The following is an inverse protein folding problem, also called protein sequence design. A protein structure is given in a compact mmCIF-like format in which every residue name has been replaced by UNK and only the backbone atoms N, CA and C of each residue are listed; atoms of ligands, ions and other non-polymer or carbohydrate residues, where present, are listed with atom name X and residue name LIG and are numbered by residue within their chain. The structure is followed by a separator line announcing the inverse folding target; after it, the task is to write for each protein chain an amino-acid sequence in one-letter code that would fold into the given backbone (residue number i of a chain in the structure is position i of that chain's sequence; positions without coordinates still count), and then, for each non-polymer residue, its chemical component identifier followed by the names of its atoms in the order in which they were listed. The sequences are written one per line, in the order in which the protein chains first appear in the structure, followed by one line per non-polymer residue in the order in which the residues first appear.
data_IF_919606745055
#
_entry.id   IF_919606745055
#
_cell.length_a   1.000
_cell.length_b   1.000
_cell.length_c   1.000
_cell.angle_alpha   90.00
_cell.angle_beta   90.00
_cell.angle_gamma   90.00
#
_symmetry.space_group_name_H-M   'P 1'
#
loop_
_entity.id
_entity.type
_entity.pdbx_description
1 polymer ?
#
# COMPACT_ATOMS: atom_id res chain seq x y z
N UNK A 1 -14.74 -16.24 38.77
CA UNK A 1 -15.79 -14.99 38.25
C UNK A 1 -15.03 -14.67 37.11
N UNK A 2 -15.63 -15.35 36.05
CA UNK A 2 -15.24 -14.66 34.42
C UNK A 2 -15.41 -13.61 34.18
N UNK A 3 -14.85 -13.57 33.00
CA UNK A 3 -14.38 -11.78 32.28
C UNK A 3 -15.61 -11.34 31.85
N UNK A 4 -17.08 -12.64 31.41
CA UNK A 4 -18.56 -12.06 31.18
C UNK A 4 -19.09 -11.16 32.24
N UNK A 5 -18.87 -11.76 33.77
CA UNK A 5 -19.60 -11.05 34.82
C UNK A 5 -19.36 -9.58 35.05
N UNK A 6 -17.63 -9.33 34.47
CA UNK A 6 -17.42 -7.93 34.62
C UNK A 6 -17.25 -7.24 33.99
N UNK A 7 -18.21 -7.71 32.54
CA UNK A 7 -18.68 -6.80 31.11
C UNK A 7 -19.83 -6.25 31.64
N UNK A 8 -21.06 -7.01 32.01
CA UNK A 8 -22.24 -6.97 32.41
C UNK A 8 -22.10 -5.68 33.51
N UNK A 9 -21.33 -5.86 34.51
CA UNK A 9 -21.91 -4.77 35.78
C UNK A 9 -21.29 -3.19 35.49
N UNK A 10 -21.01 -2.70 34.13
CA UNK A 10 -20.01 -1.82 33.67
C UNK A 10 -21.47 -0.62 32.56
N UNK A 11 -22.24 -2.13 32.10
CA UNK A 11 -23.39 -1.41 31.47
C UNK A 11 -24.65 -0.95 32.22
N UNK A 12 -25.09 -0.88 32.87
CA UNK A 12 -25.92 -0.58 34.22
C UNK A 12 -26.39 0.34 35.12
N UNK A 13 -25.68 1.70 34.83
CA UNK A 13 -25.02 2.85 35.42
C UNK A 13 -24.95 4.03 34.68
N UNK A 14 -25.56 4.66 33.54
CA UNK A 14 -25.88 6.23 32.66
C UNK A 14 -26.68 6.04 31.89
N UNK A 15 -28.06 5.92 32.21
CA UNK A 15 -29.16 6.61 31.22
C UNK A 15 -29.80 7.67 31.98
N UNK A 16 -28.86 8.75 32.28
CA UNK A 16 -29.29 10.53 32.66
C UNK A 16 -28.66 11.36 32.22
N UNK A 17 -28.76 11.96 30.89
CA UNK A 17 -27.85 13.04 30.29
C UNK A 17 -26.89 13.06 29.32
N UNK A 18 -27.71 12.61 28.14
CA UNK A 18 -26.81 13.45 26.82
C UNK A 18 -28.28 13.82 25.95
N UNK A 19 -28.35 14.87 26.04
CA UNK A 19 -29.06 15.60 24.66
C UNK A 19 -28.45 16.49 24.71
N UNK A 20 -27.81 16.79 23.87
CA UNK A 20 -26.51 17.42 23.12
C UNK A 20 -25.98 16.75 21.90
N UNK A 21 -25.93 15.86 20.76
CA UNK A 21 -25.21 15.72 19.87
C UNK A 21 -24.93 16.79 19.01
N UNK A 22 -23.72 17.41 19.31
CA UNK A 22 -22.91 17.85 17.92
C UNK A 22 -22.63 17.01 17.00
N UNK A 23 -23.00 16.62 16.19
CA UNK A 23 -22.55 15.61 14.51
C UNK A 23 -21.94 16.82 14.26
N UNK A 24 -20.36 16.71 13.65
CA UNK A 24 -20.08 17.37 12.91
C UNK A 24 -21.09 17.45 11.31
N UNK A 25 -21.39 18.55 11.14
CA UNK A 25 -21.81 18.60 9.94
C UNK A 25 -21.38 17.78 8.69
N UNK A 26 -21.86 15.97 8.36
CA UNK A 26 -21.77 15.28 7.22
C UNK A 26 -22.36 16.35 5.96
N UNK A 27 -20.80 17.21 5.59
CA UNK A 27 -20.92 17.72 3.85
C UNK A 27 -21.53 16.40 3.22
N UNK A 28 -22.82 16.63 2.87
CA UNK A 28 -23.58 15.59 2.07
C UNK A 28 -22.99 15.92 0.75
N UNK A 29 -21.64 14.82 0.52
CA UNK A 29 -21.40 14.27 -0.59
C UNK A 29 -22.78 13.19 -0.94
N UNK A 30 -23.48 13.27 -1.76
CA UNK A 30 -24.20 12.36 -1.79
C UNK A 30 -24.05 11.76 -3.41
N UNK A 31 -23.00 10.87 -3.16
CA UNK A 31 -21.92 10.54 -3.63
C UNK A 31 -22.43 8.69 -3.71
N UNK A 32 -23.27 7.83 -4.40
CA UNK A 32 -23.35 6.48 -4.37
C UNK A 32 -21.29 6.40 -5.53
N UNK A 33 -20.79 5.36 -4.37
CA UNK A 33 -19.73 5.16 -5.10
C UNK A 33 -19.41 4.88 -6.67
N UNK A 34 -18.35 5.71 -7.05
CA UNK A 34 -18.40 5.44 -8.37
C UNK A 34 -17.43 4.55 -8.79
N UNK A 35 -16.30 3.86 -8.47
CA UNK A 35 -15.26 2.91 -8.71
C UNK A 35 -15.68 1.72 -8.49
N UNK A 36 -15.26 0.64 -9.14
CA UNK A 36 -15.52 -0.85 -8.85
C UNK A 36 -13.55 -1.56 -8.75
N UNK A 37 -13.46 -1.77 -7.35
CA UNK A 37 -11.99 -1.95 -7.08
C UNK A 37 -11.91 -3.68 -6.76
N UNK A 38 -10.65 -4.26 -6.86
CA UNK A 38 -10.66 -5.84 -7.18
C UNK A 38 -9.75 -5.63 -6.34
N UNK A 39 -10.10 -6.60 -4.66
CA UNK A 39 -8.53 -6.57 -4.09
C UNK A 39 -8.02 -8.05 -4.02
N UNK A 40 -6.94 -8.30 -4.75
CA UNK A 40 -6.36 -9.79 -4.78
C UNK A 40 -5.75 -10.14 -3.70
N UNK A 41 -5.91 -11.40 -3.02
CA UNK A 41 -5.31 -11.64 -1.59
C UNK A 41 -6.41 -11.38 -0.80
N UNK A 42 -7.71 -11.11 -0.79
CA UNK A 42 -8.61 -10.30 0.39
C UNK A 42 -8.89 -11.44 2.02
N UNK A 43 -8.46 -12.51 1.58
CA UNK A 43 -8.41 -13.63 2.21
C UNK A 43 -7.33 -13.70 3.91
N UNK A 44 -6.15 -12.70 3.20
CA UNK A 44 -4.98 -13.06 3.60
C UNK A 44 -4.69 -12.28 5.29
N UNK A 45 -3.91 -11.55 5.48
CA UNK A 45 -3.47 -11.05 6.81
C UNK A 45 -3.39 -9.55 6.42
N UNK A 46 -3.19 -9.43 4.97
CA UNK A 46 -2.91 -8.21 5.23
C UNK A 46 -4.52 -7.98 4.28
N UNK A 47 -4.88 -8.61 3.67
CA UNK A 47 -6.18 -8.53 2.78
C UNK A 47 -7.54 -7.95 3.59
N UNK A 48 -7.67 -8.88 4.47
CA UNK A 48 -8.96 -8.83 5.39
C UNK A 48 -8.81 -7.42 6.23
N UNK A 49 -8.11 -6.92 6.67
CA UNK A 49 -7.99 -5.53 7.29
C UNK A 49 -8.05 -4.28 6.41
N UNK A 50 -7.50 -4.56 5.01
CA UNK A 50 -7.25 -3.91 4.15
C UNK A 50 -8.45 -3.09 3.51
N UNK A 51 -9.28 -4.96 3.35
CA UNK A 51 -10.97 -4.94 2.72
C UNK A 51 -11.93 -4.29 3.78
N UNK A 52 -11.82 -4.04 4.83
CA UNK A 52 -12.60 -3.15 5.82
C UNK A 52 -11.88 -2.06 5.90
N UNK A 53 -11.12 -1.52 5.76
CA UNK A 53 -10.71 -0.20 5.40
C UNK A 53 -11.33 0.83 3.93
N UNK A 54 -11.24 -0.47 3.19
CA UNK A 54 -11.32 0.28 1.58
C UNK A 54 -13.31 0.08 1.46
N UNK A 55 -14.11 -1.08 2.51
CA UNK A 55 -15.35 -0.93 2.52
C UNK A 55 -16.08 0.44 3.31
N UNK A 56 -15.10 1.22 3.65
CA UNK A 56 -15.71 2.28 4.18
C UNK A 56 -15.58 3.56 3.50
N UNK A 57 -14.90 3.03 2.13
CA UNK A 57 -14.57 4.47 1.21
C UNK A 57 -15.85 4.97 0.73
N UNK A 58 -16.22 6.11 0.90
CA UNK A 58 -17.22 6.71 -0.10
C UNK A 58 -17.21 7.08 -1.79
N UNK A 59 -15.85 6.35 -1.98
CA UNK A 59 -15.65 5.98 -3.84
C UNK A 59 -15.45 4.85 -4.01
N UNK A 60 -16.15 4.15 -3.34
CA UNK A 60 -16.05 2.63 -4.08
C UNK A 60 -17.21 2.01 -3.76
N UNK A 61 -18.05 1.91 -5.12
CA UNK A 61 -18.82 1.38 -5.60
C UNK A 61 -19.08 0.14 -5.49
N UNK A 62 -18.34 -1.20 -5.72
CA UNK A 62 -18.08 -2.19 -5.34
C UNK A 62 -16.83 -2.78 -5.17
N UNK A 63 -16.42 -3.43 -4.55
CA UNK A 63 -15.50 -3.73 -3.55
C UNK A 63 -15.36 -5.76 -3.61
N UNK A 64 -14.50 -6.20 -4.79
CA UNK A 64 -14.29 -7.04 -5.02
C UNK A 64 -13.55 -8.27 -4.59
N UNK A 65 -13.31 -9.08 -3.32
CA UNK A 65 -12.34 -9.80 -2.80
C UNK A 65 -12.12 -11.14 -3.56
N UNK A 66 -10.66 -11.16 -3.57
CA UNK A 66 -10.10 -12.28 -4.64
C UNK A 66 -9.18 -12.97 -3.86
N UNK A 67 -9.58 -14.18 -3.90
CA UNK A 67 -8.13 -15.37 -3.39
C UNK A 67 -8.38 -16.65 -3.94
N UNK A 68 -7.17 -17.66 -3.21
CA UNK A 68 -7.77 -18.80 -3.94
C UNK A 68 -8.85 -19.75 -3.20
N UNK A 69 -8.69 -19.15 -2.09
CA UNK A 69 -9.63 -19.96 -0.93
C UNK A 69 -10.21 -18.66 -0.41
N UNK A 70 -11.91 -18.67 0.88
CA UNK A 70 -11.69 -18.16 1.86
C UNK A 70 -12.47 -16.66 1.75
N UNK A 71 -12.39 -16.21 0.72
CA UNK A 71 -13.05 -15.15 0.22
C UNK A 71 -14.54 -14.77 0.94
N UNK A 72 -15.25 -15.59 0.62
CA UNK A 72 -16.95 -16.05 0.92
C UNK A 72 -17.12 -15.48 2.76
N UNK A 73 -16.77 -15.82 3.56
CA UNK A 73 -16.66 -15.46 5.16
C UNK A 73 -16.27 -13.93 4.89
N UNK A 74 -14.92 -13.81 4.71
CA UNK A 74 -14.76 -12.03 4.46
C UNK A 74 -15.86 -11.24 4.14
N UNK A 75 -16.56 -11.91 2.60
CA UNK A 75 -17.14 -11.04 1.85
C UNK A 75 -18.77 -10.82 2.68
N UNK A 76 -19.13 -11.63 3.37
CA UNK A 76 -20.05 -11.71 4.42
C UNK A 76 -19.96 -10.81 5.47
N UNK A 77 -18.79 -11.17 6.34
CA UNK A 77 -18.85 -10.50 7.25
C UNK A 77 -18.70 -8.97 7.01
N UNK A 78 -17.90 -8.38 5.99
CA UNK A 78 -17.81 -7.01 5.45
C UNK A 78 -19.23 -6.30 4.98
N UNK A 79 -19.97 -7.30 4.50
CA UNK A 79 -21.59 -6.85 3.92
C UNK A 79 -22.55 -6.62 5.36
N UNK A 80 -22.54 -7.13 6.62
CA UNK A 80 -23.01 -6.19 7.84
C UNK A 80 -22.52 -5.08 8.07
N UNK A 81 -21.42 -4.69 7.68
CA UNK A 81 -21.50 -3.04 7.79
C UNK A 81 -21.78 -2.07 6.58
N UNK A 82 -22.62 -1.15 7.59
CA UNK A 82 -23.86 0.05 6.87
C UNK A 82 -23.00 0.79 6.50
N UNK A 83 -22.48 0.77 4.77
CA UNK A 83 -22.13 1.48 4.36
C UNK A 83 -22.14 1.00 2.64
N UNK A 84 -21.40 2.22 1.79
CA UNK A 84 -22.97 2.52 0.62
C UNK A 84 -21.56 1.42 -0.34
N UNK A 85 -20.74 1.09 0.16
CA UNK A 85 -19.77 0.01 -0.76
C UNK A 85 -20.59 -1.21 -0.86
N UNK A 86 -20.89 -1.94 -2.18
CA UNK A 86 -21.52 -3.52 -1.91
C UNK A 86 -19.90 -4.35 -1.97
N UNK A 87 -20.10 -5.36 -1.30
CA UNK A 87 -19.01 -6.67 -0.99
C UNK A 87 -19.35 -7.58 -2.26
N UNK A 88 -18.71 -8.34 -2.96
CA UNK A 88 -18.65 -9.62 -3.52
C UNK A 88 -17.32 -10.25 -3.25
N UNK A 89 -17.75 -11.74 -3.10
CA UNK A 89 -16.37 -13.16 -3.07
C UNK A 89 -16.19 -13.59 -4.42
N UNK A 90 -15.13 -13.95 -4.46
CA UNK A 90 -14.19 -14.48 -5.75
C UNK A 90 -13.51 -15.17 -5.32
N UNK A 91 -13.82 -17.15 -5.70
CA UNK A 91 -12.56 -17.72 -5.01
C UNK A 91 -12.01 -18.65 -6.13
N UNK A 92 -10.53 -19.11 -5.67
CA UNK A 92 -10.31 -19.81 -7.36
C UNK A 92 -10.14 -19.10 -8.42
N UNK A 93 -8.87 -19.88 -9.29
CA UNK A 93 -8.84 -19.63 -10.40
C UNK A 93 -9.47 -19.11 -11.74
N UNK A 94 -10.49 -19.89 -11.27
CA UNK A 94 -12.00 -19.55 -12.85
C UNK A 94 -12.67 -18.44 -12.39
N UNK A 95 -12.70 -17.81 -11.04
CA UNK A 95 -13.43 -16.68 -10.30
C UNK A 95 -12.60 -15.30 -10.45
N UNK A 96 -11.36 -15.66 -11.25
CA UNK A 96 -10.23 -14.13 -11.54
C UNK A 96 -10.87 -13.24 -12.60
N UNK A 97 -11.48 -13.46 -13.54
CA UNK A 97 -11.98 -12.92 -14.77
C UNK A 97 -13.46 -12.06 -13.98
N UNK A 98 -14.06 -12.48 -13.43
CA UNK A 98 -15.43 -11.80 -12.55
C UNK A 98 -14.96 -11.27 -12.06
N UNK A 99 -13.70 -11.93 -11.49
CA UNK A 99 -13.12 -10.46 -10.16
C UNK A 99 -12.71 -8.86 -10.62
N UNK A 100 -12.13 -9.12 -11.67
CA UNK A 100 -11.19 -8.15 -12.46
C UNK A 100 -12.26 -7.15 -13.73
N UNK A 101 -13.09 -7.69 -14.25
CA UNK A 101 -13.72 -7.40 -14.91
C UNK A 101 -14.63 -5.87 -14.48
N UNK A 102 -13.85 -4.98 -15.45
CA UNK A 102 -14.08 -3.47 -15.41
C UNK A 102 -14.00 -2.89 -13.82
N UNK A 103 -12.97 -3.70 -13.40
CA UNK A 103 -12.04 -2.83 -12.30
C UNK A 103 -11.49 -2.08 -12.89
N UNK A 104 -11.88 -0.34 -12.10
CA UNK A 104 -11.00 0.96 -12.03
C UNK A 104 -9.94 0.88 -11.62
N UNK A 105 -10.13 0.28 -9.85
CA UNK A 105 -8.53 0.06 -9.38
C UNK A 105 -8.45 -1.71 -8.70
N UNK A 106 -6.97 -1.56 -9.14
CA UNK A 106 -6.61 -3.42 -8.85
C UNK A 106 -5.60 -3.27 -8.08
N UNK A 107 -5.91 -3.57 -6.92
CA UNK A 107 -5.06 -3.75 -5.19
C UNK A 107 -4.53 -5.33 -4.97
N UNK A 108 -3.01 -5.40 -4.87
CA UNK A 108 -2.55 -6.81 -5.01
C UNK A 108 -1.79 -7.12 -3.49
N UNK A 109 -2.34 -7.19 -2.46
CA UNK A 109 -1.62 -7.73 -1.12
C UNK A 109 -1.00 -9.78 -1.51
N UNK A 110 -1.76 -10.13 -2.74
CA UNK A 110 -1.31 -11.24 -2.71
C UNK A 110 0.04 -11.92 -2.10
N UNK A 111 0.31 -12.56 -2.06
CA UNK A 111 1.90 -13.07 -1.28
C UNK A 111 1.95 -14.44 -0.67
N UNK A 112 2.72 -15.06 -0.54
CA UNK A 112 2.90 -16.15 0.65
C UNK A 112 3.95 -15.42 1.74
N UNK A 113 4.08 -15.43 3.22
CA UNK A 113 5.15 -15.16 4.05
C UNK A 113 5.97 -15.72 4.02
N UNK A 114 6.98 -15.50 3.71
CA UNK A 114 8.70 -16.25 4.37
C UNK A 114 8.28 -17.48 5.42
N UNK A 115 8.42 -19.18 5.09
CA UNK A 115 8.06 -20.10 6.18
C UNK A 115 9.18 -20.20 6.49
N UNK A 116 9.74 -20.94 7.66
CA UNK A 116 11.24 -21.74 7.79
C UNK A 116 11.35 -22.60 7.26
N UNK A 117 12.91 -23.10 6.66
CA UNK A 117 13.06 -23.36 5.53
C UNK A 117 13.23 -22.91 4.28
N UNK A 118 12.50 -22.24 4.05
CA UNK A 118 12.23 -21.58 2.84
C UNK A 118 13.53 -20.47 2.61
N UNK A 119 14.83 -20.38 1.71
CA UNK A 119 15.10 -19.24 0.96
C UNK A 119 14.84 -17.98 0.83
N UNK A 120 15.54 -16.94 0.63
CA UNK A 120 14.85 -15.49 -0.28
C UNK A 120 14.59 -15.90 -1.45
N UNK A 121 15.28 -16.41 -1.98
CA UNK A 121 14.74 -17.04 -3.39
C UNK A 121 13.23 -18.02 -4.06
N UNK A 122 13.57 -18.77 -3.02
CA UNK A 122 12.44 -19.49 -3.09
C UNK A 122 10.78 -18.80 -2.95
N UNK A 123 10.81 -17.60 -1.66
CA UNK A 123 10.21 -16.65 -1.48
C UNK A 123 9.55 -15.61 -2.89
N UNK A 124 10.90 -15.51 -3.65
CA UNK A 124 10.73 -14.39 -4.43
C UNK A 124 10.34 -15.29 -6.06
N UNK A 125 10.81 -16.37 -5.92
CA UNK A 125 10.05 -17.31 -7.09
C UNK A 125 8.55 -17.31 -7.48
N UNK A 126 8.31 -17.91 -5.78
CA UNK A 126 6.39 -18.34 -5.37
C UNK A 126 5.78 -16.51 -5.79
N UNK A 127 6.34 -15.87 -4.65
CA UNK A 127 5.29 -14.45 -5.05
C UNK A 127 5.74 -13.58 -6.32
N UNK A 128 6.83 -13.95 -7.02
CA UNK A 128 7.19 -13.28 -8.58
C UNK A 128 5.95 -14.05 -9.82
N UNK A 129 5.73 -15.59 -9.50
CA UNK A 129 4.93 -15.95 -10.26
C UNK A 129 3.45 -15.62 -9.59
N UNK A 130 3.29 -15.57 -8.58
CA UNK A 130 1.88 -15.13 -8.01
C UNK A 130 1.51 -13.78 -9.03
N UNK A 131 2.35 -12.68 -8.78
CA UNK A 131 2.31 -11.17 -9.15
C UNK A 131 1.92 -11.79 -10.98
N UNK A 132 2.98 -12.42 -11.35
CA UNK A 132 2.89 -12.52 -13.13
C UNK A 132 1.46 -13.60 -13.55
N UNK A 133 0.55 -14.39 -12.44
CA UNK A 133 -0.57 -14.68 -13.04
C UNK A 133 -1.70 -14.10 -13.00
N UNK A 134 -1.46 -13.30 -11.77
CA UNK A 134 -2.60 -11.68 -11.51
C UNK A 134 -2.86 -10.84 -12.35
N UNK A 135 -1.15 -10.13 -12.87
CA UNK A 135 -1.29 -8.94 -13.69
C UNK A 135 -1.26 -9.70 -14.86
N UNK A 136 -1.29 -11.03 -15.60
CA UNK A 136 -1.59 -11.18 -16.54
C UNK A 136 -3.54 -11.84 -16.65
N UNK A 137 -4.06 -11.49 -15.77
CA UNK A 137 -5.65 -11.59 -15.60
C UNK A 137 -5.85 -10.12 -15.90
N UNK A 138 -5.43 -9.13 -15.16
CA UNK A 138 -5.80 -7.34 -15.20
C UNK A 138 -5.43 -7.09 -16.72
N UNK A 139 -4.27 -7.48 -17.08
CA UNK A 139 -4.15 -7.49 -18.75
C UNK A 139 -5.12 -7.66 -19.99
N UNK A 140 -6.06 -9.10 -19.54
CA UNK A 140 -6.86 -9.82 -20.07
C UNK A 140 -8.03 -8.67 -20.00
N UNK A 141 -8.62 -9.03 -18.81
CA UNK A 141 -9.91 -8.39 -18.04
C UNK A 141 -10.23 -7.29 -17.89
N UNK A 142 -9.09 -6.03 -17.46
CA UNK A 142 -9.43 -4.71 -16.87
C UNK A 142 -7.94 -4.09 -17.48
N UNK A 143 -7.68 -4.03 -18.68
CA UNK A 143 -6.36 -3.17 -19.12
C UNK A 143 -6.22 -2.06 -18.57
N UNK A 144 -7.36 -1.39 -18.89
CA UNK A 144 -7.04 0.11 -18.13
C UNK A 144 -7.12 0.12 -16.75
N UNK A 145 -7.35 -0.65 -15.74
CA UNK A 145 -7.46 -0.23 -14.22
C UNK A 145 -6.38 0.30 -14.29
N UNK A 146 -6.17 0.99 -12.53
CA UNK A 146 -4.92 1.16 -12.04
C UNK A 146 -4.13 0.12 -11.23
N UNK A 147 -2.85 -0.40 -10.70
CA UNK A 147 -2.68 -1.39 -10.90
C UNK A 147 -1.71 -1.36 -9.55
N UNK A 148 -2.07 -1.55 -8.02
CA UNK A 148 -0.95 -0.92 -7.18
C UNK A 148 -0.80 -2.29 -6.57
N UNK A 149 0.90 -2.18 -6.61
CA UNK A 149 1.86 -4.13 -6.42
C UNK A 149 1.77 -3.36 -4.67
N UNK A 150 1.37 -4.39 -4.02
CA UNK A 150 1.89 -4.51 -2.31
C UNK A 150 3.14 -5.79 -2.33
N UNK A 151 2.61 -6.78 -3.21
CA UNK A 151 3.48 -8.31 -3.06
C UNK A 151 4.81 -8.10 -3.33
N UNK A 152 5.67 -8.46 -2.13
CA UNK A 152 7.18 -8.56 -1.92
C UNK A 152 7.86 -9.66 -2.59
N UNK A 153 8.83 -9.15 -3.58
CA UNK A 153 9.85 -7.86 -2.87
C UNK A 153 9.08 -7.19 -4.15
N UNK A 154 8.73 -5.74 -3.46
CA UNK A 154 7.99 -4.81 -4.75
C UNK A 154 8.98 -3.97 -5.58
N UNK A 155 10.16 -3.81 -5.54
CA UNK A 155 11.41 -3.79 -6.22
C UNK A 155 12.13 -4.77 -7.61
N UNK A 156 11.34 -5.53 -6.94
CA UNK A 156 11.26 -6.51 -8.23
C UNK A 156 9.68 -7.21 -9.15
N UNK A 157 8.64 -7.36 -7.88
CA UNK A 157 7.63 -7.31 -8.71
C UNK A 157 6.95 -6.21 -9.37
N UNK A 158 7.34 -5.26 -9.25
CA UNK A 158 6.67 -4.20 -10.04
C UNK A 158 6.90 -4.49 -11.63
N UNK A 159 8.68 -4.16 -11.78
CA UNK A 159 9.35 -4.61 -13.02
C UNK A 159 8.59 -5.87 -13.99
N UNK A 160 8.23 -7.18 -13.00
CA UNK A 160 7.63 -8.14 -13.27
C UNK A 160 6.36 -7.62 -14.06
N UNK A 161 5.39 -7.04 -13.47
CA UNK A 161 3.77 -6.56 -13.27
C UNK A 161 4.34 -5.32 -15.16
N UNK A 162 5.38 -4.95 -15.04
CA UNK A 162 5.21 -3.74 -16.19
C UNK A 162 6.18 -4.70 -17.36
N UNK A 163 6.92 -5.77 -17.55
CA UNK A 163 7.13 -6.83 -18.45
C UNK A 163 5.97 -7.84 -19.05
N UNK A 164 4.60 -8.07 -18.09
CA UNK A 164 3.47 -8.78 -18.04
C UNK A 164 2.90 -7.96 -18.93
N UNK A 165 2.38 -6.62 -18.85
CA UNK A 165 1.63 -5.70 -19.52
C UNK A 165 1.99 -5.27 -20.57
N UNK A 166 3.51 -4.74 -21.03
CA UNK A 166 4.19 -4.98 -22.05
C UNK A 166 3.97 -5.99 -23.00
N UNK A 167 4.04 -7.14 -22.62
CA UNK A 167 4.17 -8.55 -23.21
C UNK A 167 2.80 -8.59 -24.02
N UNK A 168 1.75 -8.58 -22.84
CA UNK A 168 -0.09 -7.94 -23.66
C UNK A 168 -0.05 -6.82 -24.67
N UNK A 169 0.41 -5.67 -24.26
CA UNK A 169 0.16 -4.88 -25.39
C UNK A 169 -0.48 -3.56 -24.45
N UNK A 170 -0.69 -3.45 -23.46
CA UNK A 170 -1.22 -3.10 -22.97
C UNK A 170 -0.85 -2.43 -21.95
N UNK A 171 0.29 -1.91 -21.60
CA UNK A 171 1.51 -1.18 -20.42
C UNK A 171 1.11 0.29 -20.44
N UNK A 172 0.95 1.01 -19.38
CA UNK A 172 0.46 2.26 -19.29
C UNK A 172 1.11 2.44 -17.99
N UNK A 173 2.79 3.24 -18.60
CA UNK A 173 3.03 3.69 -17.27
C UNK A 173 2.73 4.08 -15.90
N UNK A 174 1.33 5.25 -16.14
CA UNK A 174 1.13 5.98 -15.32
C UNK A 174 -0.54 5.41 -14.93
N UNK A 175 -0.22 4.10 -15.13
CA UNK A 175 -1.06 3.18 -13.98
C UNK A 175 -0.97 2.12 -13.00
N UNK A 176 0.69 2.05 -12.99
CA UNK A 176 1.39 0.74 -12.59
C UNK A 176 1.79 1.75 -11.37
N UNK A 177 1.64 1.13 -10.09
CA UNK A 177 2.52 1.63 -8.82
C UNK A 177 2.38 0.39 -8.16
N UNK A 178 4.29 0.46 -7.61
CA UNK A 178 4.46 -0.32 -6.09
C UNK A 178 4.33 1.00 -5.11
N UNK A 179 3.42 0.03 -4.11
CA UNK A 179 3.04 0.59 -2.98
C UNK A 179 3.98 0.81 -1.78
N UNK A 180 4.70 1.45 -2.13
CA UNK A 180 6.02 2.55 -0.50
C UNK A 180 5.27 3.11 0.58
N UNK A 181 4.21 3.24 0.82
CA UNK A 181 3.19 4.08 1.62
C UNK A 181 3.34 3.73 2.64
N UNK A 182 3.88 2.74 3.39
CA UNK A 182 4.24 1.95 4.06
C UNK A 182 5.38 2.90 4.95
N UNK A 183 6.26 2.66 3.83
CA UNK A 183 7.65 3.55 4.35
C UNK A 183 7.26 5.21 4.91
N UNK A 184 6.32 5.73 4.03
CA UNK A 184 5.63 7.06 4.35
C UNK A 184 5.45 7.24 5.91
N UNK A 185 4.04 5.81 5.72
CA UNK A 185 4.02 6.07 7.22
C UNK A 185 4.63 5.89 8.17
N UNK A 186 5.70 4.64 8.45
CA UNK A 186 6.74 4.65 9.57
C UNK A 186 7.46 6.33 9.51
N UNK A 187 7.62 6.55 8.63
CA UNK A 187 8.76 8.16 8.90
C UNK A 187 8.31 9.15 9.33
N UNK A 188 6.40 9.29 9.06
CA UNK A 188 6.06 10.19 9.62
C UNK A 188 5.50 9.94 11.03
N UNK A 189 5.35 8.80 11.42
CA UNK A 189 5.33 8.13 12.87
C UNK A 189 6.59 8.52 13.99
N UNK A 190 7.56 8.15 12.75
CA UNK A 190 8.74 8.54 13.96
C UNK A 190 9.21 9.54 14.20
N UNK A 191 9.08 10.10 13.02
CA UNK A 191 9.37 11.64 13.29
C UNK A 191 8.59 12.49 13.71
N UNK A 192 7.17 12.05 14.30
CA UNK A 192 6.50 12.62 14.91
C UNK A 192 6.83 12.63 16.31
N UNK A 193 7.40 10.78 16.72
CA UNK A 193 7.81 10.54 17.87
C UNK A 193 9.17 11.61 18.39
N UNK A 194 10.30 11.65 17.70
CA UNK A 194 11.24 12.94 17.64
C UNK A 194 11.06 13.98 17.70
N UNK A 195 9.71 14.67 17.44
CA UNK A 195 9.23 15.78 17.22
C UNK A 195 8.44 16.80 18.13
N UNK A 196 7.71 14.78 18.72
CA UNK A 196 6.52 15.79 19.77
C UNK A 196 5.52 16.18 18.68
N UNK A 197 5.71 16.27 17.51
CA UNK A 197 4.40 16.44 16.68
C UNK A 197 3.18 15.81 16.81
N UNK A 198 2.00 16.13 16.69
CA UNK A 198 1.06 15.24 15.51
C UNK A 198 1.43 14.37 14.66
N UNK A 199 0.96 13.13 14.66
CA UNK A 199 1.60 12.41 13.07
C UNK A 199 0.94 12.83 12.10
N UNK A 200 -0.22 13.26 11.85
CA UNK A 200 -1.50 13.86 11.00
C UNK A 200 -0.72 15.34 10.22
N UNK A 201 0.06 15.89 11.67
CA UNK A 201 0.67 17.17 11.10
C UNK A 201 2.01 16.93 10.67
N UNK A 202 2.42 15.71 10.47
CA UNK A 202 3.75 15.51 9.69
C UNK A 202 4.06 14.92 8.26
N UNK A 203 4.41 15.50 7.23
CA UNK A 203 4.99 14.59 6.48
C UNK A 203 6.46 14.49 6.03
N UNK A 204 6.96 13.04 5.23
CA UNK A 204 8.48 12.94 5.04
C UNK A 204 8.23 12.43 3.97
N UNK A 205 8.57 12.64 2.93
CA UNK A 205 8.91 12.14 1.36
C UNK A 205 10.02 11.23 1.59
N UNK A 206 9.47 9.87 1.40
CA UNK A 206 10.44 8.77 1.21
C UNK A 206 10.74 8.16 -0.15
N UNK A 207 12.07 8.24 -0.69
CA UNK A 207 12.39 7.79 -2.39
C UNK A 207 12.93 6.49 -1.95
N UNK A 208 13.22 5.96 -3.48
CA UNK A 208 14.13 4.84 -3.81
C UNK A 208 13.18 3.35 -3.88
N UNK A 209 13.27 2.70 -3.40
CA UNK A 209 12.79 1.62 -3.39
C UNK A 209 12.09 1.15 -2.09
N UNK A 210 11.72 0.17 -1.77
CA UNK A 210 10.88 -0.90 -0.53
C UNK A 210 11.67 -1.78 -0.34
N UNK A 211 13.04 -1.74 0.22
CA UNK A 211 13.26 -2.51 0.77
C UNK A 211 14.79 -2.23 1.51
N UNK A 212 14.86 -2.49 2.44
CA UNK A 212 16.47 -2.28 3.39
C UNK A 212 17.14 -0.40 3.14
N UNK A 213 18.41 -0.44 2.88
CA UNK A 213 18.68 0.72 2.28
C UNK A 213 18.17 1.50 1.12
N UNK A 214 17.95 1.02 0.50
CA UNK A 214 16.64 1.31 -0.77
C UNK A 214 15.51 2.01 -0.63
N UNK A 215 15.25 2.06 1.16
CA UNK A 215 14.57 3.08 1.64
C UNK A 215 15.20 4.18 2.06
N UNK A 216 14.53 5.48 1.42
CA UNK A 216 15.43 6.74 1.85
C UNK A 216 14.56 7.75 2.28
N UNK A 217 14.51 7.59 3.55
CA UNK A 217 13.70 9.38 4.26
C UNK A 217 13.92 10.46 3.98
N UNK A 218 13.38 11.49 3.76
CA UNK A 218 14.19 12.98 3.47
C UNK A 218 14.13 13.35 4.33
N UNK A 219 14.60 13.41 5.35
CA UNK A 219 14.52 13.87 6.77
C UNK A 219 14.62 15.15 6.67
N UNK A 220 15.49 16.09 5.65
CA UNK A 220 15.61 17.77 5.52
C UNK A 220 14.39 18.13 4.26
N UNK A 221 13.58 17.09 4.17
CA UNK A 221 12.61 17.80 3.61
C UNK A 221 10.96 17.76 4.14
N UNK A 222 11.48 17.36 5.31
CA UNK A 222 10.31 17.04 6.47
C UNK A 222 9.20 18.14 7.05
N UNK A 223 8.09 18.12 7.08
CA UNK A 223 7.22 19.15 7.36
C UNK A 223 6.24 18.61 9.09
N UNK A 224 6.71 19.35 10.41
CA UNK A 224 7.94 20.32 10.24
C UNK A 224 9.38 19.58 10.45
N UNK A 225 10.58 20.32 10.26
CA UNK A 225 11.60 19.86 10.06
C UNK A 225 11.96 19.42 11.68
N UNK A 226 12.62 18.28 11.56
CA UNK A 226 13.39 18.30 12.67
C UNK A 226 14.34 18.12 13.23
N UNK A 227 14.63 18.72 13.88
CA UNK A 227 15.99 19.45 15.23
C UNK A 227 16.58 18.59 15.70
N UNK A 228 17.47 17.52 14.46
CA UNK A 228 18.43 16.73 15.08
C UNK A 228 20.05 16.53 14.87
N UNK A 229 20.38 16.23 15.42
CA UNK A 229 21.75 15.83 15.63
C UNK A 229 22.63 15.07 14.12
N UNK A 230 23.57 15.32 13.72
CA UNK A 230 23.80 13.94 12.77
C UNK A 230 23.24 12.71 13.40
N UNK A 231 23.83 12.42 14.22
CA UNK A 231 23.67 11.00 14.96
C UNK A 231 22.15 10.45 15.00
N UNK A 232 21.48 11.12 15.56
CA UNK A 232 20.21 10.94 15.90
C UNK A 232 19.13 11.24 14.29
N UNK A 233 19.63 11.70 13.54
CA UNK A 233 19.48 11.70 11.77
C UNK A 233 19.64 10.46 11.48
N UNK A 234 20.73 9.99 11.37
CA UNK A 234 21.53 8.94 10.99
C UNK A 234 20.56 7.51 11.60
N UNK A 235 20.68 7.55 13.02
CA UNK A 235 20.12 6.44 13.66
C UNK A 235 18.33 6.68 13.41
N UNK A 236 17.65 7.72 13.07
CA UNK A 236 16.15 7.40 12.67
C UNK A 236 16.13 7.31 11.39
N UNK A 237 17.05 7.76 10.51
CA UNK A 237 17.20 7.07 8.93
C UNK A 237 17.34 5.06 8.89
N UNK A 238 17.95 4.72 9.47
CA UNK A 238 18.44 3.37 9.94
C UNK A 238 17.28 2.80 10.78
N UNK A 239 16.44 3.15 11.90
CA UNK A 239 14.92 2.71 12.40
C UNK A 239 14.10 2.70 11.07
N UNK A 240 13.61 3.70 10.28
CA UNK A 240 12.69 4.02 9.23
C UNK A 240 13.35 2.65 8.07
N UNK A 241 14.54 2.21 7.88
CA UNK A 241 14.79 1.33 6.79
C UNK A 241 14.20 -0.25 7.73
N UNK A 242 14.46 -0.06 8.69
CA UNK A 242 14.74 -1.53 9.27
C UNK A 242 13.34 -2.23 10.14
N UNK A 243 12.24 -0.97 10.09
CA UNK A 243 10.91 -0.98 10.52
C UNK A 243 10.08 -2.09 10.00
N UNK A 244 10.28 -2.56 9.42
CA UNK A 244 9.86 -3.86 9.20
C UNK A 244 10.46 -5.30 9.56
N UNK A 245 11.59 -5.23 9.99
CA UNK A 245 12.63 -6.26 10.81
C UNK A 245 11.77 -6.22 12.55
N UNK A 246 12.11 -5.03 13.29
CA UNK A 246 11.00 -4.60 14.41
C UNK A 246 9.33 -5.18 14.49
N UNK A 247 8.85 -5.13 13.51
CA UNK A 247 7.44 -5.90 13.76
C UNK A 247 7.69 -7.34 13.53
N UNK A 248 8.71 -7.76 12.86
CA UNK A 248 8.97 -9.41 12.60
C UNK A 248 9.48 -10.01 13.88
N UNK A 249 10.01 -9.12 14.61
CA UNK A 249 11.17 -9.67 15.81
C UNK A 249 10.20 -9.69 16.40
N UNK A 250 9.12 -8.57 16.94
CA UNK A 250 7.72 -8.52 17.67
C UNK A 250 6.89 -9.23 18.23
N UNK A 251 6.75 -9.94 16.07
CA UNK A 251 5.73 -11.06 16.27
C UNK A 251 6.54 -12.52 16.87
N UNK A 252 7.41 -12.38 17.10
CA UNK A 252 8.42 -13.56 17.26
C UNK A 252 8.39 -14.55 15.95
N UNK A 253 8.76 -13.75 14.40
CA UNK A 253 8.72 -14.66 13.70
C UNK A 253 6.82 -15.14 12.66
N UNK A 254 6.08 -14.84 13.99
CA UNK A 254 4.68 -15.55 13.07
C UNK A 254 4.58 -14.41 11.62
N UNK A 255 5.22 -13.89 11.74
CA UNK A 255 4.69 -12.86 10.22
C UNK A 255 5.18 -11.45 10.27
N UNK A 256 4.89 -10.56 9.33
CA UNK A 256 5.11 -9.18 8.87
C UNK A 256 4.54 -8.44 9.00
N UNK A 257 4.51 -6.84 8.97
CA UNK A 257 3.50 -6.09 9.16
C UNK A 257 2.19 -6.61 8.44
N UNK A 258 1.21 -6.58 9.13
CA UNK A 258 -0.57 -6.86 8.38
C UNK A 258 -1.09 -5.19 8.27
N UNK A 259 -0.92 -5.05 9.55
CA UNK A 259 -2.28 -3.84 9.95
C UNK A 259 -1.74 -2.44 9.47
N UNK A 260 -0.64 -2.12 9.37
CA UNK A 260 -0.19 -1.36 9.31
C UNK A 260 0.31 -1.03 7.50
N UNK A 261 0.37 -2.19 7.34
CA UNK A 261 0.24 -2.31 5.75
C UNK A 261 -1.04 -2.07 5.03
N UNK A 262 -2.11 -2.92 5.84
CA UNK A 262 -3.75 -2.30 5.52
C UNK A 262 -3.78 -0.64 5.76
N UNK A 263 -3.60 -0.39 6.00
CA UNK A 263 -3.58 1.04 6.76
C UNK A 263 -3.19 2.00 5.55
N UNK A 264 -1.79 1.76 5.28
CA UNK A 264 -0.76 1.97 4.41
C UNK A 264 -1.47 1.85 2.74
N UNK A 265 -1.97 0.86 2.70
CA UNK A 265 -2.32 0.59 1.30
C UNK A 265 -4.01 1.31 0.89
N UNK A 266 -4.93 1.57 2.24
CA UNK A 266 -6.17 2.03 1.71
C UNK A 266 -5.85 3.31 1.40
N UNK A 267 -4.75 4.11 2.46
CA UNK A 267 -4.39 5.56 2.00
C UNK A 267 -4.34 5.61 0.59
N UNK A 268 -3.28 5.09 0.44
CA UNK A 268 -2.57 5.09 -1.28
C UNK A 268 -4.04 4.58 -1.84
N UNK A 269 -4.85 3.87 -1.85
CA UNK A 269 -6.01 3.29 -2.79
C UNK A 269 -6.85 4.57 -2.93
N UNK A 270 -7.01 5.10 -1.54
CA UNK A 270 -7.85 6.65 -1.47
C UNK A 270 -7.48 7.50 -2.28
N UNK A 271 -6.03 7.88 -1.91
CA UNK A 271 -5.78 8.93 -3.10
C UNK A 271 -6.12 8.54 -4.72
N UNK A 272 -5.72 7.33 -4.96
CA UNK A 272 -5.50 6.92 -6.52
C UNK A 272 -7.40 7.11 -6.92
N UNK A 273 -7.97 6.90 -5.64
CA UNK A 273 -9.55 6.90 -6.24
C UNK A 273 -10.24 8.87 -6.25
N UNK A 274 -9.26 9.42 -5.19
CA UNK A 274 -9.68 10.83 -4.99
C UNK A 274 -9.15 11.13 -6.23
N UNK A 275 -8.27 11.17 -7.42
CA UNK A 275 -7.43 11.78 -8.29
C UNK A 275 -8.17 11.04 -9.25
N UNK A 276 -8.48 9.92 -9.08
CA UNK A 276 -9.69 8.91 -10.69
C UNK A 276 -10.73 9.96 -10.59
N UNK A 277 -11.58 10.74 -9.47
CA UNK A 277 -12.77 11.35 -9.28
C UNK A 277 -12.17 12.63 -9.40
N UNK A 278 -10.87 13.33 -9.73
CA UNK A 278 -10.96 14.43 -10.47
C UNK A 278 -10.37 15.30 -9.48
N UNK A 279 -9.89 14.68 -8.36
CA UNK A 279 -9.09 16.01 -7.43
C UNK A 279 -7.81 16.16 -7.71
N UNK A 280 -7.52 17.67 -7.47
CA UNK A 280 -6.39 18.05 -8.14
C UNK A 280 -5.69 18.31 -6.52
N UNK A 281 -3.89 18.20 -6.98
CA UNK A 281 -2.99 17.58 -6.03
C UNK A 281 -2.96 16.88 -4.88
N UNK A 282 -3.29 15.92 -5.43
CA UNK A 282 -3.30 14.55 -4.91
C UNK A 282 -1.69 13.83 -5.26
N UNK A 283 -1.25 13.93 -3.99
CA UNK A 283 0.35 13.07 -4.25
C UNK A 283 0.83 12.65 -3.21
N UNK A 284 1.42 11.32 -3.75
CA UNK A 284 1.53 10.22 -2.99
C UNK A 284 3.32 9.94 -3.68
N UNK A 285 3.98 8.87 -2.45
CA UNK A 285 5.42 8.49 -2.73
C UNK A 285 4.63 7.00 -3.28
N UNK A 286 5.03 6.77 -4.43
CA UNK A 286 5.19 5.40 -4.85
C UNK A 286 6.14 4.82 -5.61
N UNK A 287 6.58 3.41 -5.65
CA UNK A 287 7.50 3.36 -6.47
C UNK A 287 7.15 2.61 -8.21
N UNK A 288 7.44 3.65 -9.08
CA UNK A 288 7.09 3.60 -10.54
C UNK A 288 8.17 3.78 -11.85
N UNK A 289 7.61 3.30 -12.68
CA UNK A 289 8.67 3.85 -13.91
C UNK A 289 9.08 5.45 -13.82
N UNK A 290 10.13 5.59 -14.32
CA UNK A 290 10.62 6.45 -14.04
C UNK A 290 11.96 7.22 -14.42
N UNK A 291 12.21 8.23 -14.48
CA UNK A 291 13.31 8.85 -15.39
C UNK A 291 14.36 9.57 -14.08
N UNK A 292 13.98 9.91 -13.05
CA UNK A 292 14.18 10.69 -12.29
C UNK A 292 15.93 10.02 -12.18
N UNK A 293 16.66 8.69 -12.20
CA UNK A 293 17.70 8.74 -11.86
C UNK A 293 18.34 7.07 -13.37
N UNK A 294 19.11 6.79 -13.28
CA UNK A 294 19.65 5.72 -13.89
C UNK A 294 18.62 4.91 -13.89
N UNK A 295 18.17 4.36 -13.03
CA UNK A 295 17.52 2.85 -12.37
C UNK A 295 15.52 2.85 -13.44
N UNK A 296 15.27 2.43 -14.00
CA UNK A 296 14.08 2.52 -14.85
C UNK A 296 12.75 2.24 -13.92
N UNK A 297 12.68 2.40 -12.76
CA UNK A 297 12.24 2.41 -11.81
C UNK A 297 12.72 2.79 -10.53
N UNK A 298 12.00 3.46 -9.73
CA UNK A 298 12.33 4.55 -8.57
C UNK A 298 10.93 4.70 -7.84
N UNK A 299 10.82 4.54 -6.32
CA UNK A 299 10.18 5.39 -5.70
C UNK A 299 10.37 6.81 -5.35
N UNK A 300 9.60 7.82 -5.70
CA UNK A 300 9.50 9.26 -5.15
C UNK A 300 7.98 9.71 -4.94
N UNK A 301 7.59 11.32 -4.60
CA UNK A 301 6.48 11.93 -4.81
C UNK A 301 5.92 12.03 -6.31
N UNK A 302 4.69 11.54 -6.26
CA UNK A 302 4.37 11.88 -7.57
C UNK A 302 3.02 11.86 -7.45
N UNK A 303 2.45 13.26 -8.52
CA UNK A 303 1.38 13.85 -8.21
C UNK A 303 0.40 13.14 -9.79
N UNK A 304 -0.53 12.29 -8.74
CA UNK A 304 -1.89 12.00 -9.40
C UNK A 304 -2.92 12.56 -10.24
N UNK A 305 -3.19 12.37 -11.36
CA UNK A 305 -4.65 12.45 -12.27
C UNK A 305 -5.56 12.00 -12.40
N UNK A 306 -6.47 11.90 -13.16
CA UNK A 306 -7.56 11.19 -13.31
C UNK A 306 -7.41 10.41 -14.40
N UNK A 307 -5.90 10.23 -15.14
CA UNK A 307 -5.21 9.04 -15.74
C UNK A 307 -4.45 8.06 -15.08
N UNK A 308 -4.25 8.64 -13.91
CA UNK A 308 -2.73 7.92 -13.52
C UNK A 308 -2.04 9.19 -13.35
N UNK A 309 -0.64 8.82 -13.12
CA UNK A 309 0.86 9.26 -12.65
C UNK A 309 0.45 10.94 -13.69
N UNK A 310 0.07 11.93 -13.62
CA UNK A 310 0.26 13.13 -14.01
C UNK A 310 1.38 13.98 -14.12
N UNK A 311 2.54 14.27 -12.96
CA UNK A 311 3.70 14.56 -13.05
C UNK A 311 4.60 13.71 -12.09
N UNK A 312 5.93 13.47 -12.55
CA UNK A 312 6.69 13.45 -11.24
C UNK A 312 7.75 14.25 -11.06
N UNK A 313 7.51 14.74 -9.89
CA UNK A 313 8.48 16.20 -9.93
C UNK A 313 9.96 15.60 -9.52
N UNK A 314 10.55 16.78 -9.46
CA UNK A 314 12.49 16.48 -9.09
C UNK A 314 12.61 16.38 -7.97
N UNK A 315 13.47 15.90 -7.77
CA UNK A 315 13.56 15.24 -6.22
C UNK A 315 14.36 16.75 -5.63
N UNK A 316 13.97 16.80 -4.51
CA UNK A 316 14.35 18.23 -3.58
C UNK A 316 15.88 17.96 -3.28
N UNK A 317 16.70 19.13 -3.40
CA UNK A 317 18.02 18.70 -3.07
C UNK A 317 17.91 18.20 -1.35
N UNK A 318 19.23 17.14 -1.68
CA UNK A 318 19.31 16.17 -0.44
C UNK A 318 20.54 16.92 0.25
N UNK A 319 20.39 16.51 1.33
CA UNK A 319 21.40 17.03 2.23
C UNK A 319 22.54 15.70 2.11
N UNK A 320 24.25 15.98 2.73
CA UNK A 320 25.03 15.13 3.03
C UNK A 320 24.61 13.88 3.06
N UNK A 321 24.07 13.20 4.49
CA UNK A 321 23.56 12.14 4.59
C UNK A 321 22.68 11.29 3.58
N UNK A 322 21.59 12.31 3.14
CA UNK A 322 20.70 11.71 2.26
C UNK A 322 21.39 11.26 0.61
N UNK A 323 22.68 12.03 0.48
CA UNK A 323 23.47 11.63 -0.62
C UNK A 323 24.13 10.46 -0.51
N UNK A 324 24.56 10.32 0.94
CA UNK A 324 25.20 9.49 0.99
C UNK A 324 24.36 7.73 0.93
N UNK A 325 22.73 8.00 1.23
CA UNK A 325 21.77 6.85 1.43
C UNK A 325 21.54 6.72 -0.10
N UNK A 326 21.77 7.76 -0.98
CA UNK A 326 21.10 7.97 -2.07
C UNK A 326 21.93 6.94 -3.27
N UNK A 327 23.50 7.30 -3.06
CA UNK A 327 24.52 6.58 -3.77
C UNK A 327 24.42 5.20 -2.89
N UNK A 328 24.57 4.99 -1.99
CA UNK A 328 23.91 3.34 -1.60
C UNK A 328 23.49 2.26 -1.74
N UNK A 329 22.04 3.38 -1.68
CA UNK A 329 20.87 2.45 -2.38
C UNK A 329 20.80 1.83 -4.10
N UNK A 330 21.98 2.43 -4.70
CA UNK A 330 21.60 2.27 -6.26
C UNK A 330 22.05 0.55 -6.99
N UNK A 331 23.17 -0.03 -5.84
CA UNK A 331 23.21 -1.17 -6.76
C UNK A 331 21.86 -2.04 -6.09
N UNK A 332 21.37 -2.26 -5.49
CA UNK A 332 20.69 -2.93 -4.59
C UNK A 332 19.34 -2.83 -4.95
N UNK A 333 18.87 -1.71 -5.77
CA UNK A 333 17.92 -1.37 -5.89
C UNK A 333 17.86 -1.64 -7.51
N UNK A 334 19.63 -1.45 -8.51
CA UNK A 334 19.45 -1.78 -9.54
C UNK A 334 19.52 -3.36 -9.82
N UNK A 335 19.80 -4.33 -9.00
CA UNK A 335 19.82 -5.87 -8.86
C UNK A 335 18.62 -6.31 -8.39
N UNK A 336 17.95 -5.42 -7.84
CA UNK A 336 16.34 -5.90 -7.35
C UNK A 336 15.50 -6.25 -8.72
N UNK A 337 15.41 -5.00 -9.29
CA UNK A 337 15.30 -4.18 -10.77
C UNK A 337 15.80 -5.71 -11.69
N UNK A 338 16.53 -5.41 -11.67
CA UNK A 338 17.36 -6.56 -12.67
C UNK A 338 16.59 -7.77 -12.62
N UNK A 339 16.97 -8.83 -11.40
CA UNK A 339 16.01 -9.61 -10.65
C UNK A 339 14.77 -10.04 -11.46
N UNK A 340 13.86 -9.01 -11.32
CA UNK A 340 12.58 -8.78 -11.54
C UNK A 340 12.50 -9.01 -12.88
N UNK A 341 12.85 -7.97 -13.44
CA UNK A 341 13.09 -8.43 -15.64
C UNK A 341 13.76 -9.49 -16.19
N UNK A 342 14.50 -10.18 -15.51
CA UNK A 342 14.83 -11.79 -16.04
C UNK A 342 14.05 -12.90 -15.23
N UNK A 343 13.50 -12.70 -14.45
CA UNK A 343 12.34 -13.13 -14.05
C UNK A 343 11.23 -13.75 -15.01
N UNK A 344 10.57 -12.31 -15.69
CA UNK A 344 9.48 -11.90 -16.83
C UNK A 344 10.16 -12.54 -18.00
N UNK A 345 11.52 -12.91 -18.24
CA UNK A 345 11.63 -13.11 -19.38
C UNK A 345 11.55 -14.57 -19.78
N UNK A 346 11.48 -15.39 -18.47
CA UNK A 346 11.65 -16.79 -18.62
C UNK A 346 9.94 -17.04 -18.74
#
# INVERSE_FOLDING_TARGET
MDRVSRLSAHFVHDTQGLAGSVHPEATSASGSGKFNVALLGAAGGIGQPLALLLKQSAYIKELRLYDVANTAGVAADLSHIATGARVTAHSGAEALGTALFGADLVVVPAGVPRKPGMTRDDLFNINAGIVRTLVAGVARYCPAAWLAIISNPVNSTVPIAAEVLKAAGVYDPARLFGVTTLDVVRARAFVAEATGAAPEAVTVPVIGGHAGVTILPLLSAAVPQPRLSEAEAKALMARIQDAGTEVVKAKAGAGSATLSMAYAAAEFATSCLRAKAGERGVVECAYVASNLTSSPFFASPVELGPGGIARIPPLPRLSPLEQAGFAAMQEELASSINKGLEFARK
#
